data_IF_671382921550
#
_entry.id   IF_671382921550
#
_cell.length_a   1.000
_cell.length_b   1.000
_cell.length_c   1.000
_cell.angle_alpha   90.00
_cell.angle_beta   90.00
_cell.angle_gamma   90.00
#
_symmetry.space_group_name_H-M   'P 1'
#
loop_
_entity.id
_entity.type
_entity.pdbx_description
1 polymer ?
#
# COMPACT_ATOMS: atom_id res chain seq x y z
N UNK A 1 32.34 -19.59 -7.36
CA UNK A 1 31.11 -19.46 -7.79
C UNK A 1 30.86 -17.73 -7.26
N UNK A 2 31.02 -16.82 -8.08
CA UNK A 2 30.65 -15.69 -7.89
C UNK A 2 29.27 -15.37 -7.76
N UNK A 3 28.76 -14.89 -6.80
CA UNK A 3 27.07 -14.92 -6.61
C UNK A 3 26.35 -13.93 -7.49
N UNK A 4 25.32 -14.24 -7.85
CA UNK A 4 24.20 -14.07 -9.41
C UNK A 4 23.93 -12.21 -8.89
N UNK A 5 24.24 -11.92 -7.94
CA UNK A 5 24.04 -10.28 -7.36
C UNK A 5 24.92 -9.94 -8.36
N UNK A 6 26.25 -9.65 -8.15
CA UNK A 6 27.44 -9.15 -8.77
C UNK A 6 27.11 -8.72 -10.29
N UNK A 7 26.71 -9.44 -10.75
CA UNK A 7 26.22 -9.59 -12.26
C UNK A 7 25.05 -8.52 -12.49
N UNK A 8 24.49 -7.95 -11.80
CA UNK A 8 23.57 -7.64 -12.60
C UNK A 8 23.56 -6.17 -12.13
N UNK A 9 24.65 -5.74 -10.98
CA UNK A 9 25.08 -4.09 -10.88
C UNK A 9 25.87 -4.07 -12.10
N UNK A 10 26.68 -4.60 -12.77
CA UNK A 10 27.43 -3.96 -14.22
C UNK A 10 27.49 -2.58 -15.14
N UNK A 11 27.55 -1.54 -14.64
CA UNK A 11 28.27 -0.01 -15.57
C UNK A 11 28.58 -0.62 -16.60
N UNK A 12 27.98 -0.18 -17.87
CA UNK A 12 28.59 -0.24 -19.36
C UNK A 12 29.85 0.50 -19.47
N UNK A 13 30.33 0.67 -18.72
CA UNK A 13 31.78 1.77 -18.67
C UNK A 13 33.00 1.12 -17.38
N UNK A 14 32.80 0.44 -16.84
CA UNK A 14 33.56 0.07 -16.09
C UNK A 14 33.66 -2.08 -15.86
N UNK A 15 32.45 -2.37 -16.37
CA UNK A 15 32.65 -3.67 -17.02
C UNK A 15 33.04 -4.72 -17.13
N UNK A 16 32.97 -5.90 -16.89
CA UNK A 16 34.02 -6.82 -17.50
C UNK A 16 34.33 -6.65 -18.80
N UNK A 17 32.96 -6.79 -19.41
CA UNK A 17 32.91 -6.42 -21.09
C UNK A 17 33.96 -4.86 -21.73
N UNK A 18 34.17 -4.04 -21.20
CA UNK A 18 34.68 -2.83 -21.75
C UNK A 18 36.09 -3.58 -21.68
N UNK A 19 37.02 -4.34 -20.03
CA UNK A 19 38.48 -4.90 -20.39
C UNK A 19 38.37 -5.89 -21.35
N UNK A 20 37.46 -6.83 -21.60
CA UNK A 20 37.79 -7.94 -22.47
C UNK A 20 37.74 -7.42 -23.89
N UNK A 21 36.53 -6.42 -24.64
CA UNK A 21 36.65 -5.80 -25.75
C UNK A 21 37.33 -4.91 -26.13
N UNK A 22 38.29 -3.82 -24.87
CA UNK A 22 38.94 -2.96 -25.66
C UNK A 22 40.39 -3.08 -25.10
N UNK A 23 40.58 -4.32 -24.98
CA UNK A 23 42.14 -4.77 -24.48
C UNK A 23 43.41 -4.36 -25.61
N UNK A 24 44.20 -3.50 -25.36
CA UNK A 24 45.08 -3.24 -26.40
C UNK A 24 45.87 -4.72 -26.89
N UNK A 25 45.90 -4.90 -28.14
CA UNK A 25 46.64 -6.03 -28.74
C UNK A 25 48.49 -5.94 -28.15
N UNK A 26 48.12 -7.22 -27.36
CA UNK A 26 49.37 -7.47 -26.84
C UNK A 26 49.91 -9.04 -27.23
N UNK A 27 51.16 -9.54 -28.06
CA UNK A 27 50.90 -10.63 -28.78
C UNK A 27 51.54 -11.38 -28.42
N UNK A 28 50.65 -11.76 -27.17
CA UNK A 28 50.96 -13.42 -26.32
C UNK A 28 49.54 -13.53 -26.47
N UNK A 29 48.75 -13.52 -27.31
CA UNK A 29 47.00 -14.33 -27.34
C UNK A 29 47.64 -15.55 -27.01
N UNK A 30 47.03 -16.23 -25.94
CA UNK A 30 47.04 -17.44 -25.34
C UNK A 30 45.39 -18.40 -25.75
N UNK A 31 45.47 -19.00 -27.00
CA UNK A 31 44.41 -19.25 -27.91
C UNK A 31 43.01 -20.08 -27.04
N UNK A 32 43.15 -20.01 -25.61
CA UNK A 32 42.65 -20.78 -24.88
C UNK A 32 41.25 -18.98 -24.64
N UNK A 33 41.92 -17.68 -24.44
CA UNK A 33 41.16 -16.62 -24.19
C UNK A 33 40.26 -16.66 -24.65
N UNK A 34 40.47 -16.36 -26.47
CA UNK A 34 39.72 -16.56 -27.43
C UNK A 34 38.34 -17.42 -27.59
N UNK A 35 38.51 -18.81 -27.48
CA UNK A 35 37.75 -19.42 -27.16
C UNK A 35 36.69 -19.46 -25.63
N UNK A 36 37.42 -18.83 -24.81
CA UNK A 36 36.26 -18.17 -24.00
C UNK A 36 35.79 -17.15 -24.04
N UNK A 37 36.31 -16.48 -24.78
CA UNK A 37 35.51 -14.67 -25.06
C UNK A 37 34.26 -15.40 -26.28
N UNK A 38 35.11 -15.96 -27.23
CA UNK A 38 34.20 -16.54 -28.40
C UNK A 38 32.43 -17.57 -27.46
N UNK A 39 32.81 -18.18 -26.28
CA UNK A 39 31.59 -18.76 -25.69
C UNK A 39 30.63 -17.94 -25.03
N UNK A 40 31.63 -16.78 -24.52
CA UNK A 40 30.36 -15.60 -23.97
C UNK A 40 29.79 -14.70 -24.91
N UNK A 41 30.26 -14.63 -25.89
CA UNK A 41 29.81 -13.92 -27.18
C UNK A 41 28.11 -14.86 -27.56
N UNK A 42 28.66 -15.74 -27.62
CA UNK A 42 27.22 -16.75 -28.25
C UNK A 42 26.35 -16.76 -27.29
N UNK A 43 26.83 -17.41 -25.72
CA UNK A 43 25.72 -16.85 -24.58
C UNK A 43 25.10 -16.01 -24.32
N UNK A 44 25.94 -14.54 -24.56
CA UNK A 44 25.09 -13.34 -24.46
C UNK A 44 24.16 -13.44 -26.13
N UNK A 45 24.25 -13.74 -27.22
CA UNK A 45 23.42 -13.59 -28.20
C UNK A 45 22.29 -14.32 -27.67
N UNK A 46 22.81 -15.79 -27.53
CA UNK A 46 21.13 -16.61 -26.87
C UNK A 46 20.54 -15.86 -25.85
N UNK A 47 21.13 -15.55 -24.81
CA UNK A 47 20.47 -14.30 -24.08
C UNK A 47 19.37 -13.64 -24.60
N UNK A 48 20.24 -12.59 -25.50
CA UNK A 48 19.54 -11.51 -25.92
C UNK A 48 18.08 -12.15 -27.09
N UNK A 49 18.41 -12.88 -27.25
CA UNK A 49 17.11 -13.66 -28.64
C UNK A 49 16.47 -14.31 -27.52
N UNK A 50 16.09 -14.35 -26.30
CA UNK A 50 15.29 -15.11 -24.91
C UNK A 50 14.71 -13.32 -24.67
N UNK A 51 15.52 -12.77 -24.40
CA UNK A 51 15.16 -11.64 -24.31
C UNK A 51 14.36 -11.01 -25.18
N UNK A 52 14.41 -10.70 -26.60
CA UNK A 52 14.17 -10.34 -27.21
C UNK A 52 12.89 -10.85 -27.79
N UNK A 53 12.27 -12.10 -27.63
CA UNK A 53 11.31 -12.69 -27.66
C UNK A 53 10.24 -12.95 -26.63
N UNK A 54 10.83 -12.68 -25.44
CA UNK A 54 9.72 -11.92 -24.10
C UNK A 54 8.85 -10.71 -24.53
N UNK A 55 10.29 -9.90 -24.96
CA UNK A 55 9.80 -8.09 -25.17
C UNK A 55 8.50 -8.52 -26.42
N UNK A 56 9.04 -9.10 -27.53
CA UNK A 56 7.67 -9.33 -28.61
C UNK A 56 6.59 -9.63 -28.21
N UNK A 57 6.53 -10.94 -27.27
CA UNK A 57 5.51 -11.63 -26.64
C UNK A 57 4.51 -10.31 -26.04
N UNK A 58 5.26 -9.41 -24.93
CA UNK A 58 4.51 -8.38 -24.21
C UNK A 58 3.67 -7.36 -25.23
N UNK A 59 4.24 -6.98 -26.36
CA UNK A 59 4.04 -6.11 -26.84
C UNK A 59 2.86 -6.67 -27.76
N UNK A 60 2.80 -8.21 -28.26
CA UNK A 60 1.67 -8.95 -28.56
C UNK A 60 0.52 -8.43 -27.92
N UNK A 61 0.67 -9.06 -26.46
CA UNK A 61 0.12 -9.07 -25.35
C UNK A 61 -0.90 -7.42 -25.10
N UNK A 62 0.12 -6.54 -25.57
CA UNK A 62 -0.53 -5.29 -25.17
C UNK A 62 -0.99 -5.02 -26.34
N UNK A 63 -0.87 -4.72 -27.68
CA UNK A 63 -1.80 -4.91 -28.85
C UNK A 63 -3.19 -5.32 -28.90
N UNK A 64 -3.04 -6.73 -28.45
CA UNK A 64 -4.15 -7.41 -28.15
C UNK A 64 -5.39 -6.85 -27.41
N UNK A 65 -4.84 -6.12 -26.42
CA UNK A 65 -5.43 -5.00 -25.34
C UNK A 65 -5.78 -4.15 -25.94
N UNK A 66 -4.99 -3.09 -26.71
CA UNK A 66 -5.75 -2.09 -27.27
C UNK A 66 -6.40 -2.22 -28.65
N UNK A 67 -6.27 -3.35 -29.02
CA UNK A 67 -7.31 -3.82 -29.89
C UNK A 67 -8.71 -3.65 -29.77
N UNK A 68 -8.74 -4.46 -28.39
CA UNK A 68 -9.98 -5.00 -27.30
C UNK A 68 -10.35 -3.52 -26.52
N UNK A 69 -9.92 -2.59 -26.62
CA UNK A 69 -10.29 -1.27 -25.74
C UNK A 69 -11.92 -1.01 -26.35
N UNK A 70 -12.42 -1.13 -25.63
CA UNK A 70 -13.79 -0.39 -26.04
C UNK A 70 -13.31 1.20 -26.41
N UNK A 71 -14.16 1.72 -27.60
CA UNK A 71 -13.89 2.71 -28.32
C UNK A 71 -15.00 3.16 -27.54
N UNK A 72 -14.66 4.08 -26.53
CA UNK A 72 -15.27 5.03 -26.00
C UNK A 72 -15.97 6.01 -26.92
N UNK A 73 -17.02 5.37 -26.99
CA UNK A 73 -18.11 6.57 -27.98
C UNK A 73 -17.56 7.89 -28.01
N UNK A 74 -17.37 8.70 -28.70
CA UNK A 74 -17.34 9.85 -28.25
C UNK A 74 -18.15 10.76 -28.40
N UNK A 75 -19.26 10.67 -27.03
CA UNK A 75 -20.24 11.30 -26.46
C UNK A 75 -20.12 12.20 -25.74
N UNK A 76 -18.63 12.56 -25.44
CA UNK A 76 -17.56 13.35 -24.17
C UNK A 76 -17.49 14.67 -25.01
N UNK A 77 -18.10 15.28 -26.19
CA UNK A 77 -17.79 16.82 -26.32
C UNK A 77 -18.99 17.46 -26.93
N UNK A 78 -20.39 17.13 -26.20
CA UNK A 78 -21.42 18.06 -26.39
C UNK A 78 -21.77 18.34 -24.91
N UNK A 79 -20.93 19.57 -24.06
CA UNK A 79 -20.62 20.50 -23.62
C UNK A 79 -21.45 21.33 -24.23
N UNK A 80 -21.87 21.17 -25.09
CA UNK A 80 -23.12 22.75 -25.59
C UNK A 80 -24.29 22.54 -25.07
N UNK A 81 -24.24 23.85 -24.31
CA UNK A 81 -25.59 24.33 -23.90
C UNK A 81 -26.90 24.27 -24.82
N UNK A 82 -27.01 22.93 -24.61
CA UNK A 82 -29.10 22.59 -24.90
C UNK A 82 -29.32 21.47 -24.22
N UNK A 83 -30.21 20.95 -23.60
CA UNK A 83 -31.49 20.84 -23.41
C UNK A 83 -31.88 20.33 -21.68
N UNK A 84 -32.49 21.34 -20.87
CA UNK A 84 -33.58 20.90 -19.77
C UNK A 84 -34.19 19.83 -20.26
N UNK A 85 -34.19 18.85 -19.85
CA UNK A 85 -35.06 17.83 -19.65
C UNK A 85 -35.57 17.15 -18.56
N UNK A 86 -37.05 17.80 -18.34
CA UNK A 86 -37.29 17.37 -16.82
C UNK A 86 -37.45 16.52 -16.56
N UNK A 87 -37.47 15.58 -17.01
CA UNK A 87 -37.59 14.00 -16.77
C UNK A 87 -36.50 13.54 -16.03
N UNK A 88 -34.78 14.13 -16.71
CA UNK A 88 -33.48 13.07 -16.30
C UNK A 88 -33.28 13.80 -14.54
N UNK A 89 -33.75 13.07 -13.64
CA UNK A 89 -33.41 13.47 -11.84
C UNK A 89 -32.88 12.30 -11.64
N UNK A 90 -32.30 11.64 -12.54
CA UNK A 90 -31.23 10.57 -12.27
C UNK A 90 -30.23 10.97 -10.97
N UNK A 91 -29.84 12.15 -11.51
CA UNK A 91 -28.72 12.88 -10.88
C UNK A 91 -29.00 13.28 -9.32
N UNK A 92 -30.71 13.92 -9.08
CA UNK A 92 -30.48 14.34 -8.11
C UNK A 92 -30.82 13.45 -6.56
N UNK A 93 -29.93 13.23 -5.93
CA UNK A 93 -30.64 12.40 -4.43
C UNK A 93 -31.63 13.09 -3.61
N UNK A 94 -32.32 14.08 -3.90
CA UNK A 94 -33.63 14.70 -3.57
C UNK A 94 -35.03 14.03 -4.23
N UNK A 95 -34.65 13.07 -4.90
CA UNK A 95 -36.03 12.32 -5.46
C UNK A 95 -36.66 11.58 -4.17
N UNK A 96 -38.19 12.27 -3.69
CA UNK A 96 -38.65 11.91 -2.76
C UNK A 96 -38.86 9.88 -3.17
N UNK A 97 -38.31 9.18 -2.59
CA UNK A 97 -38.42 7.89 -2.33
C UNK A 97 -39.73 7.80 -1.84
N UNK A 98 -40.56 7.00 -2.91
CA UNK A 98 -42.31 6.68 -2.28
C UNK A 98 -42.13 5.87 -1.03
N UNK A 99 -42.16 6.71 0.27
CA UNK A 99 -41.83 5.44 1.50
C UNK A 99 -43.41 4.92 1.79
N UNK A 100 -43.48 4.14 1.48
CA UNK A 100 -44.09 3.48 2.30
C UNK A 100 -43.40 2.67 3.07
N UNK A 101 -43.55 3.83 4.39
CA UNK A 101 -42.69 4.07 5.36
C UNK A 101 -41.97 2.93 6.30
N UNK A 102 -40.86 2.10 5.73
CA UNK A 102 -39.70 1.41 6.16
C UNK A 102 -39.04 1.74 7.81
N UNK A 103 -39.39 2.60 8.13
CA UNK A 103 -39.04 2.94 9.74
C UNK A 103 -40.53 3.57 10.34
N UNK A 104 -40.59 3.15 11.28
CA UNK A 104 -41.54 4.14 12.64
C UNK A 104 -40.71 5.38 12.69
N UNK A 105 -41.69 6.40 13.40
CA UNK A 105 -41.25 7.58 13.76
C UNK A 105 -40.31 7.77 14.56
N UNK A 106 -39.57 6.66 15.21
CA UNK A 106 -38.41 6.63 16.39
C UNK A 106 -36.86 5.73 15.33
N UNK A 107 -37.42 5.96 13.83
CA UNK A 107 -36.24 4.76 12.90
C UNK A 107 -35.81 3.55 13.10
N UNK A 108 -36.85 2.93 13.95
CA UNK A 108 -37.08 1.51 13.63
C UNK A 108 -37.99 1.04 12.55
N UNK A 109 -37.15 -0.20 11.94
CA UNK A 109 -37.37 -0.93 10.54
C UNK A 109 -38.41 -1.53 11.08
N UNK A 110 -39.79 -1.58 10.82
CA UNK A 110 -41.03 -2.35 10.69
C UNK A 110 -40.71 -3.33 10.28
N UNK A 111 -40.51 -3.93 8.96
CA UNK A 111 -40.31 -4.40 8.54
C UNK A 111 -38.57 -5.12 7.80
N UNK A 112 -38.41 -6.06 7.36
CA UNK A 112 -36.99 -6.39 6.76
C UNK A 112 -37.00 -5.96 5.46
N UNK A 113 -35.85 -5.32 5.10
CA UNK A 113 -35.84 -4.51 4.24
C UNK A 113 -34.57 -5.29 3.73
N UNK A 114 -33.73 -4.98 2.34
CA UNK A 114 -32.78 -5.52 1.80
C UNK A 114 -31.93 -4.18 1.45
N UNK A 115 -30.67 -4.12 2.16
CA UNK A 115 -29.66 -3.04 1.97
C UNK A 115 -29.16 -2.90 0.41
N UNK A 116 -29.69 -3.46 -0.72
CA UNK A 116 -29.08 -3.25 -1.92
C UNK A 116 -29.78 -2.48 -2.27
N UNK A 117 -28.83 -1.55 -3.48
CA UNK A 117 -29.62 -0.45 -4.03
C UNK A 117 -30.30 -0.48 -5.03
N UNK A 118 -31.86 -0.08 -4.49
CA UNK A 118 -32.93 -0.25 -5.14
C UNK A 118 -33.33 0.71 -6.61
N UNK A 119 -33.04 0.25 -7.29
CA UNK A 119 -32.98 0.72 -8.71
C UNK A 119 -32.42 -0.28 -9.92
N UNK A 120 -31.35 -1.29 -9.14
CA UNK A 120 -30.97 -2.43 -10.58
C UNK A 120 -31.58 -3.60 -9.96
N UNK A 121 -32.54 -4.37 -11.55
CA UNK A 121 -32.33 -5.60 -11.13
C UNK A 121 -31.19 -6.39 -10.91
N UNK A 122 -30.13 -6.10 -10.69
CA UNK A 122 -28.81 -6.56 -10.51
C UNK A 122 -28.97 -7.11 -9.07
N UNK A 123 -29.03 -9.23 -9.48
CA UNK A 123 -28.75 -9.92 -8.62
C UNK A 123 -27.64 -9.95 -7.72
N UNK A 124 -27.84 -10.70 -6.80
CA UNK A 124 -26.42 -11.10 -5.72
C UNK A 124 -24.87 -11.20 -6.59
N UNK A 125 -25.61 -12.34 -7.47
CA UNK A 125 -24.86 -12.59 -8.54
C UNK A 125 -24.04 -12.03 -9.15
N UNK A 126 -24.44 -10.75 -10.21
CA UNK A 126 -23.75 -9.66 -10.53
C UNK A 126 -23.23 -8.82 -10.13
N UNK A 127 -23.43 -8.27 -8.19
CA UNK A 127 -22.21 -8.34 -7.86
C UNK A 127 -21.18 -8.99 -7.60
N UNK A 128 -21.50 -10.38 -7.02
CA UNK A 128 -20.25 -11.18 -6.94
C UNK A 128 -19.65 -11.34 -8.20
N UNK A 129 -19.79 -11.42 -9.83
CA UNK A 129 -19.11 -11.01 -10.42
C UNK A 129 -18.17 -10.32 -10.96
N UNK A 130 -18.78 -8.80 -9.96
CA UNK A 130 -18.24 -7.78 -10.13
C UNK A 130 -16.56 -7.50 -8.97
N UNK A 131 -16.60 -8.38 -8.36
CA UNK A 131 -15.38 -8.30 -7.04
C UNK A 131 -14.20 -8.54 -7.56
N UNK A 132 -14.36 -9.58 -8.67
CA UNK A 132 -13.24 -10.11 -9.24
C UNK A 132 -12.83 -10.24 -10.80
N UNK A 133 -13.24 -8.75 -10.92
CA UNK A 133 -12.46 -8.05 -12.35
C UNK A 133 -11.03 -8.63 -12.13
N UNK A 134 -10.92 -8.66 -14.07
CA UNK A 134 -9.47 -8.58 -14.83
C UNK A 134 -7.76 -7.82 -13.94
N UNK A 135 -8.43 -6.85 -13.41
CA UNK A 135 -7.52 -6.20 -12.48
C UNK A 135 -7.29 -5.94 -11.03
N UNK A 136 -8.15 -6.81 -10.45
CA UNK A 136 -8.57 -7.45 -8.96
C UNK A 136 -7.89 -8.11 -8.64
N UNK A 137 -6.08 -8.07 -8.41
CA UNK A 137 -5.18 -9.03 -7.71
C UNK A 137 -5.83 -9.18 -6.73
N UNK A 138 -6.47 -10.51 -6.03
CA UNK A 138 -5.95 -10.75 -4.57
C UNK A 138 -4.61 -10.50 -3.91
N UNK A 139 -4.43 -9.86 -3.00
CA UNK A 139 -3.34 -10.05 -2.37
C UNK A 139 -2.81 -11.68 -2.32
N UNK A 140 -1.27 -11.76 -3.03
CA UNK A 140 -0.84 -13.20 -3.15
C UNK A 140 -0.35 -13.75 -1.62
N UNK A 141 -0.79 -13.01 -0.44
CA UNK A 141 -0.81 -13.67 0.80
C UNK A 141 -2.15 -13.79 1.92
N UNK A 142 -1.78 -14.57 2.53
CA UNK A 142 -3.31 -14.62 3.29
C UNK A 142 -3.77 -13.86 4.14
N UNK A 143 -4.75 -13.48 4.84
CA UNK A 143 -5.39 -12.24 5.47
C UNK A 143 -4.38 -12.59 7.09
N UNK A 144 -3.97 -13.48 7.54
CA UNK A 144 -3.42 -13.64 8.42
C UNK A 144 -2.21 -13.46 8.36
N UNK A 145 -1.25 -13.95 7.19
CA UNK A 145 0.17 -13.65 6.51
C UNK A 145 0.43 -11.78 6.39
N UNK A 146 -0.74 -11.19 6.35
CA UNK A 146 -0.83 -9.37 6.18
C UNK A 146 -0.63 -9.32 7.29
N UNK A 147 -1.54 -10.27 8.61
CA UNK A 147 -1.51 -9.32 9.57
C UNK A 147 -0.63 -9.75 10.24
N UNK A 148 0.52 -10.63 10.21
CA UNK A 148 1.51 -11.23 10.66
C UNK A 148 2.67 -10.05 10.55
N UNK A 149 2.66 -9.48 9.00
CA UNK A 149 3.88 -8.58 8.35
C UNK A 149 3.36 -7.13 8.87
N UNK A 150 1.84 -6.76 9.59
CA UNK A 150 2.14 -5.37 9.89
C UNK A 150 2.63 -5.43 11.31
N UNK A 151 1.80 -6.39 12.06
CA UNK A 151 2.63 -6.63 13.29
C UNK A 151 4.06 -6.53 13.58
N UNK A 152 4.55 -7.35 12.58
CA UNK A 152 6.14 -7.15 12.84
C UNK A 152 6.74 -5.54 12.22
N UNK A 153 5.94 -4.76 11.68
CA UNK A 153 6.17 -3.64 10.83
C UNK A 153 5.43 -2.49 12.24
N UNK A 154 5.08 -2.90 13.51
CA UNK A 154 4.17 -2.23 14.09
C UNK A 154 3.09 -1.17 13.79
N UNK A 155 2.24 -1.38 12.70
CA UNK A 155 1.48 -0.71 12.47
C UNK A 155 -0.29 -1.64 13.02
N UNK A 156 0.17 -2.80 13.62
CA UNK A 156 -1.21 -3.11 14.29
C UNK A 156 -1.13 -2.46 15.84
N UNK A 157 -2.02 -1.66 16.23
CA UNK A 157 -2.45 -1.28 17.44
C UNK A 157 -2.53 -2.55 18.10
N UNK A 158 -1.88 -3.25 19.38
CA UNK A 158 -2.70 -4.38 20.29
C UNK A 158 -3.20 -3.74 21.31
N UNK A 159 -3.23 -2.42 21.77
CA UNK A 159 -4.06 -1.68 22.83
C UNK A 159 -5.12 -0.63 22.05
N UNK A 160 -5.77 -0.38 23.19
CA UNK A 160 -7.22 0.42 22.65
C UNK A 160 -8.42 -0.56 22.80
N UNK A 161 -9.40 -0.79 23.84
CA UNK A 161 -10.90 -1.69 23.53
C UNK A 161 -11.16 -1.73 25.28
N UNK A 162 -12.35 -2.43 25.39
CA UNK A 162 -12.69 -2.61 26.25
C UNK A 162 -11.99 -3.52 27.37
N UNK A 163 -11.32 -4.40 26.86
CA UNK A 163 -9.97 -5.20 26.93
C UNK A 163 -8.63 -4.46 27.91
N UNK A 164 -8.83 -3.26 27.14
CA UNK A 164 -7.99 -2.28 28.12
C UNK A 164 -7.87 -1.74 29.04
N UNK A 165 -9.43 -1.27 29.34
CA UNK A 165 -10.42 -0.64 30.51
C UNK A 165 -10.39 -1.63 31.59
N UNK A 166 -9.78 -2.46 31.60
CA UNK A 166 -9.39 -4.14 33.00
C UNK A 166 -8.09 -3.99 33.12
N UNK A 167 -6.85 -3.47 32.28
CA UNK A 167 -5.73 -3.56 32.63
C UNK A 167 -5.61 -1.99 33.36
N UNK A 168 -4.98 -2.06 34.47
CA UNK A 168 -4.38 -1.27 35.39
C UNK A 168 -3.66 -0.09 34.05
N UNK A 169 -4.28 1.29 34.53
CA UNK A 169 -2.97 2.32 33.30
C UNK A 169 -1.97 2.05 33.95
N UNK A 170 -0.89 2.95 33.12
CA UNK A 170 0.36 2.29 33.38
C UNK A 170 0.86 3.59 34.88
N UNK A 171 0.02 4.43 35.39
CA UNK A 171 0.07 5.73 36.31
C UNK A 171 -1.07 4.92 37.58
N UNK A 172 -1.66 3.94 37.80
CA UNK A 172 -2.37 3.32 37.98
C UNK A 172 -1.36 2.01 38.96
N UNK A 173 -0.88 1.17 37.83
CA UNK A 173 0.20 0.24 38.34
C UNK A 173 1.17 1.13 39.13
N UNK A 174 1.76 1.96 38.62
CA UNK A 174 2.79 3.01 39.17
C UNK A 174 2.55 2.82 40.88
N UNK A 175 0.94 3.66 41.14
CA UNK A 175 0.66 4.12 42.18
C UNK A 175 0.51 2.66 43.31
N UNK A 176 -0.07 1.55 42.47
CA UNK A 176 -0.13 0.29 43.77
C UNK A 176 1.58 -0.25 43.90
N UNK A 177 2.09 -0.08 42.75
CA UNK A 177 3.79 -0.35 42.87
C UNK A 177 4.18 0.30 43.91
N UNK A 178 3.82 1.34 44.41
CA UNK A 178 4.68 2.52 45.51
C UNK A 178 3.80 1.91 46.93
N UNK A 179 2.75 1.79 46.59
CA UNK A 179 2.06 1.67 47.71
C UNK A 179 2.41 0.37 49.08
N UNK A 180 3.52 -0.42 48.09
CA UNK A 180 3.91 -1.82 49.07
C UNK A 180 5.63 -1.41 48.94
N UNK A 181 5.28 -0.69 50.11
CA UNK A 181 6.84 0.39 50.97
C UNK A 181 7.96 -0.73 51.45
N UNK A 182 9.04 -0.69 51.28
CA UNK A 182 9.99 -1.70 51.70
C UNK A 182 10.25 -3.19 50.97
N UNK A 183 9.76 -3.03 49.18
CA UNK A 183 10.07 -3.85 48.64
C UNK A 183 11.45 -3.21 47.60
N UNK A 184 12.26 -3.66 46.79
CA UNK A 184 12.80 -3.10 46.02
C UNK A 184 12.09 -2.28 44.64
N UNK A 185 11.11 -3.17 44.14
CA UNK A 185 10.43 -2.36 43.12
C UNK A 185 9.50 -1.24 43.78
N UNK A 186 9.13 -0.97 44.90
CA UNK A 186 8.67 0.37 45.62
C UNK A 186 9.92 1.43 45.28
N UNK A 187 10.99 1.20 45.52
CA UNK A 187 11.83 1.94 45.43
C UNK A 187 12.35 2.47 44.36
N UNK A 188 12.40 1.43 43.23
CA UNK A 188 12.58 1.38 41.68
C UNK A 188 11.31 2.66 40.92
N UNK A 189 9.92 1.85 41.39
CA UNK A 189 8.82 2.57 41.40
C UNK A 189 8.74 4.33 41.94
N UNK A 190 9.39 4.66 42.77
CA UNK A 190 9.29 5.73 43.40
C UNK A 190 9.93 6.92 42.53
N UNK A 191 11.43 5.80 41.95
CA UNK A 191 12.84 6.58 41.22
C UNK A 191 12.59 6.72 39.97
N UNK A 192 11.68 5.87 39.14
CA UNK A 192 10.81 6.30 38.16
C UNK A 192 9.82 7.66 38.25
N UNK A 193 8.80 7.78 38.94
CA UNK A 193 8.36 8.81 38.77
C UNK A 193 9.28 10.07 39.23
N UNK A 194 10.33 10.33 40.12
CA UNK A 194 11.33 11.40 40.28
C UNK A 194 12.20 11.57 38.59
N UNK A 195 11.99 10.43 37.81
CA UNK A 195 12.86 10.62 36.55
C UNK A 195 11.56 11.24 35.43
N UNK A 196 10.64 10.64 35.37
CA UNK A 196 9.34 11.12 34.69
C UNK A 196 9.11 12.37 35.10
N UNK A 197 8.66 12.91 36.47
CA UNK A 197 8.49 14.58 36.39
C UNK A 197 10.06 15.92 36.07
N UNK A 198 11.06 14.90 35.90
CA UNK A 198 12.63 15.88 35.87
C UNK A 198 12.08 15.63 34.37
N UNK A 199 12.21 14.93 33.39
CA UNK A 199 11.87 14.76 31.79
C UNK A 199 10.88 15.82 31.38
N UNK A 200 9.73 15.64 32.10
CA UNK A 200 8.21 16.74 32.33
C UNK A 200 8.74 18.33 32.53
N UNK A 201 9.68 18.07 33.20
CA UNK A 201 10.12 19.36 33.96
C UNK A 201 10.75 20.24 31.98
N UNK A 202 11.84 19.30 32.19
CA UNK A 202 13.17 19.46 30.91
C UNK A 202 12.48 19.65 29.43
N UNK A 203 11.29 18.81 28.92
CA UNK A 203 10.35 19.12 28.05
C UNK A 203 9.34 20.22 27.98
N UNK A 204 9.09 20.99 29.33
CA UNK A 204 8.12 21.75 29.31
C UNK A 204 8.57 23.47 29.35
N UNK A 205 10.15 22.93 29.84
CA UNK A 205 11.17 24.44 29.50
C UNK A 205 11.68 24.54 28.20
N UNK A 206 11.94 23.03 27.66
CA UNK A 206 12.65 23.50 26.07
C UNK A 206 11.50 23.43 24.99
N UNK A 207 10.06 23.42 25.20
CA UNK A 207 9.23 23.56 24.53
C UNK A 207 8.10 24.20 25.02
N UNK A 208 8.62 25.87 24.17
CA UNK A 208 7.92 26.72 24.19
C UNK A 208 6.10 26.82 23.56
N UNK A 209 5.27 26.49 25.00
CA UNK A 209 3.64 26.58 24.51
C UNK A 209 3.57 27.36 22.33
N UNK A 210 2.83 26.59 22.17
CA UNK A 210 2.44 26.65 20.86
C UNK A 210 3.54 26.78 19.55
N UNK A 211 4.79 25.95 19.75
CA UNK A 211 5.30 25.70 19.26
C UNK A 211 5.14 24.89 17.51
N UNK A 212 3.70 24.40 17.69
CA UNK A 212 3.24 23.05 16.65
C UNK A 212 2.75 24.45 15.72
N UNK A 213 2.30 25.48 16.21
CA UNK A 213 1.30 26.43 15.42
C UNK A 213 2.00 27.55 14.42
N UNK A 214 3.02 27.75 14.44
CA UNK A 214 3.81 28.64 13.73
C UNK A 214 3.80 28.98 12.16
N UNK A 215 3.63 27.83 12.05
CA UNK A 215 4.06 28.07 10.48
C UNK A 215 2.55 28.46 9.38
N UNK A 216 1.50 28.71 9.66
CA UNK A 216 0.52 28.78 8.74
C UNK A 216 -0.04 30.27 8.59
N UNK A 217 0.29 31.45 9.28
CA UNK A 217 -0.11 32.89 8.71
C UNK A 217 1.00 33.38 8.27
N UNK A 218 1.50 33.30 6.90
CA UNK A 218 2.14 34.28 6.13
C UNK A 218 1.31 34.55 5.39
N UNK A 219 1.00 36.23 5.23
CA UNK A 219 -0.51 36.66 4.14
C UNK A 219 -0.08 37.05 2.44
#
# INVERSE_FOLDING_TARGET
MLEYKELISDSPEEGVFSTMFNKPSNEEEDEDDDEVVRDYIIRLLIYLASQATKQLQSSQMELELLKNIPTQTSDSDNRSATSSNPTDRTWKLDTPIDKQSLLDKNGKPMRPFTIMPAGSRTTRQQMSEGVFQHSHRLPTMTIDEYLQGEADRGNIIEGGGPASENQPTSKEQLQLDTEYDGTASAEAAQEKQRVDGENWARYTEEVEKGSGNKMSNIG
#
